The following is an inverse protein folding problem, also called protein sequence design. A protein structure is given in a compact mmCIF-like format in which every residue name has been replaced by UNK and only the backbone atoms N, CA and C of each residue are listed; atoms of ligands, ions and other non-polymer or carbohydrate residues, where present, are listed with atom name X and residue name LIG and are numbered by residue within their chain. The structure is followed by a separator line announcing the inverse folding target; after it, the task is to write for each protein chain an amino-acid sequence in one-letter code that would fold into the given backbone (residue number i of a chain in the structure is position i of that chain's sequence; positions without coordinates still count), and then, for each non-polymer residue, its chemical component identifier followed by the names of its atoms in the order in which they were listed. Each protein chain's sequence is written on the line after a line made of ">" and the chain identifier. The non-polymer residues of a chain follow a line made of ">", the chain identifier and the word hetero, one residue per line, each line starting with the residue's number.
data_IF_295130122155
#
_entry.id   IF_295130122155
#
_cell.length_a   1.000
_cell.length_b   1.000
_cell.length_c   1.000
_cell.angle_alpha   90.00
_cell.angle_beta   90.00
_cell.angle_gamma   90.00
#
_symmetry.space_group_name_H-M   'P 1'
#
loop_
_entity.id
_entity.type
_entity.pdbx_description
1 polymer ?
#
# COMPACT_ATOMS: atom_id res chain seq x y z
N UNK A 1 -7.65 -5.86 20.89
CA UNK A 1 -8.01 -4.49 21.89
C UNK A 1 -7.65 -3.54 19.95
N UNK A 2 -8.91 -2.97 19.75
CA UNK A 2 -9.10 -2.23 18.68
C UNK A 2 -9.01 -0.13 18.90
N UNK A 3 -8.06 0.29 18.10
CA UNK A 3 -8.22 1.44 18.39
C UNK A 3 -8.76 2.28 17.06
N UNK A 4 -9.11 3.44 16.94
CA UNK A 4 -9.16 4.31 16.17
C UNK A 4 -8.44 5.39 16.05
N UNK A 5 -8.04 6.00 15.00
CA UNK A 5 -7.74 7.75 15.35
C UNK A 5 -8.44 8.54 15.60
N UNK A 6 -10.02 8.55 15.00
CA UNK A 6 -11.08 9.21 15.36
C UNK A 6 -12.20 9.13 15.95
N UNK A 7 -12.83 9.50 16.77
CA UNK A 7 -13.79 9.82 17.33
C UNK A 7 -15.35 9.08 16.30
N UNK A 8 -15.40 9.80 15.27
CA UNK A 8 -15.65 9.24 13.73
C UNK A 8 -15.92 7.97 13.30
N UNK A 9 -14.71 7.22 13.88
CA UNK A 9 -14.82 5.78 13.57
C UNK A 9 -15.95 5.00 13.49
N UNK A 10 -16.23 4.32 12.64
CA UNK A 10 -17.39 3.44 12.74
C UNK A 10 -17.25 2.33 12.47
N UNK A 11 -17.44 1.18 13.46
CA UNK A 11 -17.23 -0.32 13.24
C UNK A 11 -18.50 -1.03 12.22
N UNK A 12 -18.02 -1.75 11.61
CA UNK A 12 -19.22 -2.29 10.71
C UNK A 12 -20.25 -3.20 11.45
N UNK A 13 -20.55 -4.02 10.76
CA UNK A 13 -21.81 -4.65 10.86
C UNK A 13 -21.41 -6.46 10.46
N UNK A 14 -21.75 -7.30 10.82
CA UNK A 14 -21.89 -8.88 10.52
C UNK A 14 -22.69 -8.92 9.56
N UNK A 15 -22.65 -9.91 8.78
CA UNK A 15 -23.96 -10.38 8.60
C UNK A 15 -24.51 -11.60 9.84
N UNK A 16 -25.98 -11.49 9.48
CA UNK A 16 -26.99 -11.96 10.12
C UNK A 16 -27.24 -14.02 9.71
N UNK A 17 -26.91 -15.01 10.41
CA UNK A 17 -26.97 -15.81 10.15
C UNK A 17 -28.47 -16.03 10.46
N UNK A 18 -29.14 -17.79 10.29
CA UNK A 18 -30.41 -17.93 10.94
C UNK A 18 -30.71 -18.06 12.17
N UNK A 19 -29.49 -18.69 13.22
CA UNK A 19 -29.33 -18.27 14.62
C UNK A 19 -30.05 -17.05 15.30
N UNK A 20 -29.72 -15.94 14.09
CA UNK A 20 -29.29 -14.55 15.03
C UNK A 20 -31.29 -14.28 14.95
N UNK A 21 -31.97 -14.46 13.89
CA UNK A 21 -33.28 -14.38 13.79
C UNK A 21 -34.56 -15.54 14.84
N UNK A 22 -33.73 -16.31 15.42
CA UNK A 22 -34.59 -16.77 16.16
C UNK A 22 -35.35 -16.43 17.35
N UNK A 23 -35.14 -15.39 17.71
CA UNK A 23 -36.38 -14.70 18.56
C UNK A 23 -37.18 -12.87 17.58
N UNK A 24 -36.95 -13.50 16.55
CA UNK A 24 -38.33 -12.64 15.17
C UNK A 24 -39.35 -13.85 15.07
N UNK A 25 -40.58 -13.43 15.63
CA UNK A 25 -41.59 -14.22 14.99
C UNK A 25 -42.97 -12.70 14.02
N UNK A 26 -43.82 -13.76 13.31
CA UNK A 26 -45.15 -12.51 13.49
C UNK A 26 -46.40 -13.59 13.49
N UNK A 27 -46.20 -13.13 15.53
CA UNK A 27 -47.88 -14.31 15.87
C UNK A 27 -49.00 -13.12 15.30
N UNK A 28 -48.83 -11.91 14.97
CA UNK A 28 -50.15 -11.18 15.07
C UNK A 28 -50.05 -10.85 13.78
N UNK A 29 -49.73 -11.77 12.56
CA UNK A 29 -49.68 -11.35 10.77
C UNK A 29 -49.58 -9.89 10.71
N UNK A 30 -48.44 -9.27 11.19
CA UNK A 30 -47.82 -7.49 10.69
C UNK A 30 -47.78 -7.74 9.37
N UNK A 31 -47.99 -7.21 8.39
CA UNK A 31 -47.68 -6.89 7.05
C UNK A 31 -46.31 -6.65 6.73
N UNK A 32 -45.39 -5.79 7.55
CA UNK A 32 -44.08 -5.55 7.75
C UNK A 32 -43.17 -6.69 8.05
N UNK A 33 -43.81 -8.20 8.80
CA UNK A 33 -43.19 -9.36 8.47
C UNK A 33 -42.81 -9.55 10.02
N UNK A 34 -41.67 -10.34 10.18
CA UNK A 34 -41.69 -10.97 11.21
C UNK A 34 -40.67 -9.99 12.31
N UNK A 35 -40.89 -10.11 14.06
CA UNK A 35 -40.74 -9.03 14.29
C UNK A 35 -40.35 -9.77 15.89
N UNK A 36 -39.42 -8.44 17.05
CA UNK A 36 -39.15 -9.22 18.34
C UNK A 36 -39.33 -7.28 19.11
N UNK A 37 -39.96 -8.39 20.09
CA UNK A 37 -40.09 -7.16 21.07
C UNK A 37 -38.25 -6.56 21.53
N UNK A 38 -38.39 -5.29 21.56
CA UNK A 38 -37.53 -4.14 22.15
C UNK A 38 -37.82 -3.40 23.34
N UNK A 39 -37.12 -2.61 23.80
CA UNK A 39 -37.00 -1.85 25.29
C UNK A 39 -37.45 -0.16 25.23
N UNK A 40 -38.52 0.08 25.59
CA UNK A 40 -39.06 1.63 25.36
C UNK A 40 -38.68 2.44 26.27
N UNK A 41 -37.81 1.91 27.43
CA UNK A 41 -37.35 2.51 28.54
C UNK A 41 -36.10 3.68 27.82
N UNK A 42 -35.62 5.01 28.03
CA UNK A 42 -34.31 5.25 28.58
C UNK A 42 -33.33 5.15 29.68
N UNK A 43 -32.19 4.44 29.16
CA UNK A 43 -30.88 4.17 29.67
C UNK A 43 -30.42 5.02 30.91
N UNK A 44 -30.63 6.50 30.67
CA UNK A 44 -30.34 7.55 31.60
C UNK A 44 -31.66 8.07 31.65
N UNK A 45 -31.94 8.89 33.04
CA UNK A 45 -32.79 9.74 33.49
C UNK A 45 -33.44 10.88 32.98
N UNK A 46 -34.48 10.58 32.31
CA UNK A 46 -34.52 12.29 31.49
C UNK A 46 -36.06 12.46 32.37
N UNK A 47 -36.19 13.71 32.97
CA UNK A 47 -37.41 14.19 33.61
C UNK A 47 -38.51 14.76 32.52
N UNK A 48 -38.24 15.03 31.10
CA UNK A 48 -39.54 15.46 30.01
C UNK A 48 -40.13 14.05 29.35
N UNK A 49 -39.57 13.24 29.62
CA UNK A 49 -39.65 11.36 29.07
C UNK A 49 -40.48 11.23 30.18
N UNK A 50 -40.98 11.51 31.07
CA UNK A 50 -41.61 11.05 32.37
C UNK A 50 -43.22 11.32 32.24
N UNK A 51 -44.32 10.74 31.16
CA UNK A 51 -45.18 10.60 31.14
C UNK A 51 -46.14 9.54 31.26
N UNK A 52 -47.49 9.69 31.32
CA UNK A 52 -48.11 8.42 31.40
C UNK A 52 -48.98 8.43 29.96
N UNK A 53 -49.13 7.08 29.70
CA UNK A 53 -49.77 6.55 28.33
C UNK A 53 -51.15 5.94 28.31
N UNK A 54 -52.44 6.43 28.13
CA UNK A 54 -53.46 6.38 28.26
C UNK A 54 -53.46 4.35 27.20
N UNK A 55 -54.19 3.76 27.94
CA UNK A 55 -54.46 2.50 27.10
C UNK A 55 -56.03 2.63 26.40
N UNK A 56 -55.98 1.67 25.56
CA UNK A 56 -57.30 2.17 24.46
C UNK A 56 -58.38 1.32 25.79
N UNK A 57 -58.38 0.92 26.66
CA UNK A 57 -59.69 0.88 27.78
C UNK A 57 -59.75 1.47 28.62
N UNK A 58 -58.45 2.66 28.77
CA UNK A 58 -58.89 3.96 29.30
C UNK A 58 -58.21 4.10 30.68
N UNK A 59 -57.32 2.85 30.49
CA UNK A 59 -56.24 3.12 32.07
C UNK A 59 -54.91 4.12 31.32
N UNK A 60 -54.28 3.87 32.59
CA UNK A 60 -52.73 4.70 32.22
C UNK A 60 -51.87 3.78 32.21
N UNK A 61 -50.65 3.76 31.94
CA UNK A 61 -49.23 3.17 32.06
C UNK A 61 -47.91 3.88 32.50
N UNK A 62 -48.21 4.30 33.80
CA UNK A 62 -46.91 4.82 34.28
C UNK A 62 -45.40 4.90 33.70
N UNK A 63 -44.57 5.92 34.01
CA UNK A 63 -43.68 5.90 33.06
C UNK A 63 -42.39 5.07 33.76
N UNK A 64 -41.64 4.78 33.20
CA UNK A 64 -40.14 3.95 34.07
C UNK A 64 -39.60 5.08 34.70
N UNK A 65 -38.80 4.69 35.54
CA UNK A 65 -37.97 5.04 36.22
C UNK A 65 -37.19 6.55 35.81
N UNK A 66 -36.62 5.92 34.85
CA UNK A 66 -35.37 7.05 33.91
C UNK A 66 -36.50 7.37 32.57
N UNK A 67 -37.36 7.31 32.66
CA UNK A 67 -38.71 7.54 31.76
C UNK A 67 -38.55 7.08 30.34
N UNK A 68 -39.43 7.13 29.31
CA UNK A 68 -39.47 7.19 28.15
C UNK A 68 -38.67 6.79 27.13
N UNK A 69 -38.50 6.47 26.27
CA UNK A 69 -37.04 6.63 24.89
C UNK A 69 -37.48 7.74 23.79
N UNK A 70 -38.87 7.99 24.09
CA UNK A 70 -39.05 8.91 22.96
C UNK A 70 -39.83 9.90 23.53
N UNK A 71 -40.04 11.31 22.78
CA UNK A 71 -41.04 12.33 23.17
C UNK A 71 -42.49 11.97 23.40
N UNK A 72 -43.31 12.43 24.50
CA UNK A 72 -44.90 12.08 23.92
C UNK A 72 -45.60 12.17 22.49
N UNK A 73 -44.93 12.96 21.34
CA UNK A 73 -45.35 13.29 20.17
C UNK A 73 -44.50 12.20 19.53
N UNK A 74 -43.57 11.47 19.31
CA UNK A 74 -43.05 10.34 18.87
C UNK A 74 -43.41 8.96 19.22
N UNK A 75 -43.95 9.00 20.57
CA UNK A 75 -44.60 7.85 21.16
C UNK A 75 -46.44 7.20 20.84
N UNK A 76 -46.93 8.74 20.75
CA UNK A 76 -48.29 8.94 20.01
C UNK A 76 -48.56 8.32 18.23
N UNK A 77 -47.09 9.02 17.37
CA UNK A 77 -46.90 8.40 16.22
C UNK A 77 -46.53 7.01 16.00
N UNK A 78 -45.89 6.66 17.15
CA UNK A 78 -45.39 4.89 17.07
C UNK A 78 -46.26 3.95 17.21
N UNK A 79 -47.08 4.61 18.26
CA UNK A 79 -48.40 3.78 18.60
C UNK A 79 -49.47 3.45 17.43
N UNK A 80 -49.82 4.93 16.77
CA UNK A 80 -50.71 5.16 15.76
C UNK A 80 -50.25 4.10 14.67
N UNK A 81 -48.71 3.72 14.08
CA UNK A 81 -48.27 3.47 13.34
C UNK A 81 -48.31 1.78 13.52
N UNK A 82 -48.43 1.28 14.97
CA UNK A 82 -48.27 -0.05 15.18
C UNK A 82 -46.75 -0.65 15.17
N UNK A 83 -46.03 0.22 15.42
CA UNK A 83 -44.83 -0.18 15.89
C UNK A 83 -44.53 -0.25 17.51
N UNK A 84 -45.12 0.16 18.55
CA UNK A 84 -45.35 0.17 19.49
C UNK A 84 -47.00 -0.25 19.61
N UNK A 85 -46.57 -1.69 20.36
CA UNK A 85 -48.29 -1.99 20.94
C UNK A 85 -48.34 -2.02 22.33
N UNK A 86 -49.85 -2.25 22.74
CA UNK A 86 -49.98 -2.78 24.20
C UNK A 86 -50.02 -4.13 24.39
N UNK A 87 -49.86 -4.74 25.69
CA UNK A 87 -49.41 -5.70 25.75
C UNK A 87 -50.81 -6.45 26.18
N UNK A 88 -51.71 -7.51 25.99
CA UNK A 88 -52.93 -8.01 25.29
C UNK A 88 -53.56 -7.35 26.99
N UNK A 89 -53.11 -7.57 28.04
CA UNK A 89 -53.50 -7.27 29.59
C UNK A 89 -53.44 -5.54 30.02
N UNK A 90 -52.79 -4.54 29.13
CA UNK A 90 -52.84 -3.52 28.88
C UNK A 90 -51.82 -2.92 29.65
N UNK A 91 -51.13 -4.02 30.46
CA UNK A 91 -50.23 -3.48 31.57
C UNK A 91 -49.13 -2.70 30.70
N UNK A 92 -48.49 -2.80 29.67
CA UNK A 92 -46.68 -2.84 29.16
C UNK A 92 -47.15 -2.60 27.57
N UNK A 93 -46.46 -1.52 27.06
CA UNK A 93 -45.97 -0.99 25.94
C UNK A 93 -45.00 -2.12 25.44
N UNK A 94 -45.18 -2.66 24.07
CA UNK A 94 -43.86 -3.22 23.17
C UNK A 94 -43.52 -2.53 22.23
N UNK A 95 -42.58 -2.22 21.88
CA UNK A 95 -42.18 -1.65 20.47
C UNK A 95 -41.58 -3.01 19.71
N UNK A 96 -42.12 -3.07 18.69
CA UNK A 96 -41.59 -3.98 17.73
C UNK A 96 -40.09 -3.55 17.02
N UNK A 97 -39.32 -4.77 16.97
CA UNK A 97 -38.23 -4.42 16.32
C UNK A 97 -38.37 -5.10 14.89
N UNK A 98 -38.26 -4.95 13.81
CA UNK A 98 -38.61 -5.91 12.52
C UNK A 98 -37.25 -6.24 12.10
N UNK A 99 -37.09 -7.57 11.71
CA UNK A 99 -36.21 -8.16 11.04
C UNK A 99 -36.02 -7.93 9.49
N UNK A 100 -36.66 -6.99 8.79
CA UNK A 100 -37.10 -6.36 7.78
C UNK A 100 -35.90 -5.17 7.47
N UNK A 101 -35.91 -4.78 8.80
CA UNK A 101 -35.17 -3.42 8.80
C UNK A 101 -33.36 -3.47 9.66
N UNK A 102 -33.36 -4.82 10.02
CA UNK A 102 -32.06 -4.87 10.27
C UNK A 102 -30.84 -5.31 8.64
N UNK A 103 -30.26 -4.06 8.76
CA UNK A 103 -29.23 -4.84 8.10
C UNK A 103 -27.69 -5.67 7.93
N UNK A 104 -28.04 -5.78 9.62
CA UNK A 104 -26.45 -6.74 10.02
C UNK A 104 -26.45 -6.76 11.59
N UNK A 105 -25.57 -7.06 11.83
CA UNK A 105 -25.55 -7.56 13.52
C UNK A 105 -24.35 -6.66 13.89
N UNK A 106 -24.42 -6.47 15.20
CA UNK A 106 -23.22 -5.71 15.83
C UNK A 106 -22.18 -6.93 16.00
N UNK A 107 -20.80 -6.63 16.37
CA UNK A 107 -19.99 -7.59 16.55
C UNK A 107 -20.40 -8.35 18.14
N UNK A 108 -19.54 -9.41 18.34
CA UNK A 108 -19.63 -9.34 19.62
C UNK A 108 -17.95 -8.79 20.23
N UNK A 109 -18.10 -8.72 21.90
CA UNK A 109 -16.25 -8.17 22.12
C UNK A 109 -15.35 -9.41 21.96
N UNK A 110 -15.97 -10.40 22.21
CA UNK A 110 -15.02 -12.18 22.17
C UNK A 110 -16.01 -12.69 20.67
N UNK A 111 -14.86 -13.38 20.14
CA UNK A 111 -14.31 -13.83 19.23
C UNK A 111 -14.08 -15.35 19.02
N UNK A 112 -15.11 -16.36 19.28
CA UNK A 112 -14.30 -17.67 19.85
C UNK A 112 -13.85 -18.22 18.26
N UNK A 113 -12.74 -19.43 18.45
CA UNK A 113 -12.34 -20.15 17.94
C UNK A 113 -12.68 -20.76 16.68
N UNK A 114 -14.25 -21.35 17.38
CA UNK A 114 -15.27 -21.94 16.21
C UNK A 114 -15.53 -20.99 15.11
N UNK A 115 -15.64 -19.88 15.25
CA UNK A 115 -16.08 -18.55 14.11
C UNK A 115 -15.12 -18.25 13.62
N UNK A 116 -13.80 -17.76 14.29
CA UNK A 116 -12.74 -17.14 13.66
C UNK A 116 -11.89 -18.19 13.13
N UNK A 117 -11.13 -19.36 13.33
CA UNK A 117 -10.38 -20.12 13.34
C UNK A 117 -9.45 -20.46 14.51
N UNK A 118 -8.46 -21.17 14.63
CA UNK A 118 -7.76 -21.04 15.59
C UNK A 118 -6.20 -21.67 15.18
N UNK A 119 -5.14 -21.74 15.82
CA UNK A 119 -3.60 -21.50 15.05
C UNK A 119 -3.49 -23.25 14.13
N UNK A 120 -4.53 -23.86 14.86
CA UNK A 120 -4.56 -25.23 14.41
C UNK A 120 -5.51 -25.26 13.12
N UNK A 121 -6.22 -24.56 12.79
CA UNK A 121 -7.08 -24.36 11.70
C UNK A 121 -5.98 -23.64 10.65
N UNK A 122 -5.43 -22.89 10.87
CA UNK A 122 -4.81 -21.46 10.28
C UNK A 122 -3.27 -22.63 9.52
N UNK A 123 -3.05 -23.78 10.38
CA UNK A 123 -2.03 -24.74 10.39
C UNK A 123 -2.67 -25.57 8.83
N UNK A 124 -3.54 -26.05 9.14
CA UNK A 124 -4.35 -26.81 8.10
C UNK A 124 -4.87 -26.33 6.79
N UNK A 125 -5.06 -24.78 6.57
CA UNK A 125 -4.61 -23.73 5.60
C UNK A 125 -3.98 -24.36 5.01
N UNK A 126 -2.60 -23.58 5.48
CA UNK A 126 -1.05 -23.44 5.05
C UNK A 126 -1.22 -24.64 4.85
N UNK A 127 -1.34 -26.10 5.49
CA UNK A 127 -1.17 -27.45 4.83
C UNK A 127 -1.83 -27.66 3.31
N UNK A 128 -3.40 -27.41 2.95
CA UNK A 128 -3.52 -27.61 1.86
C UNK A 128 -3.45 -26.60 0.85
N UNK A 129 -2.81 -25.66 1.59
CA UNK A 129 -1.96 -24.29 0.55
C UNK A 129 -0.35 -25.25 0.02
N UNK A 130 0.06 -25.81 1.26
CA UNK A 130 1.11 -26.27 0.11
C UNK A 130 1.42 -27.88 0.33
N UNK A 131 0.75 -27.89 0.48
CA UNK A 131 1.34 -29.90 0.71
C UNK A 131 1.81 -30.04 2.49
N UNK A 132 1.99 -28.93 3.37
CA UNK A 132 3.23 -28.88 4.31
C UNK A 132 3.01 -27.70 5.05
N UNK A 133 3.55 -28.03 6.47
CA UNK A 133 3.05 -26.95 7.02
C UNK A 133 4.48 -25.90 6.97
N UNK A 134 4.66 -24.78 6.45
CA UNK A 134 6.15 -23.86 6.20
C UNK A 134 5.99 -23.08 7.18
N UNK A 135 5.26 -22.88 8.34
CA UNK A 135 5.03 -21.71 9.22
C UNK A 135 4.48 -22.19 10.56
N UNK A 136 4.93 -22.19 11.44
CA UNK A 136 4.92 -22.30 12.85
C UNK A 136 3.42 -22.10 13.26
N UNK A 137 3.04 -20.59 13.47
CA UNK A 137 2.04 -19.96 14.36
C UNK A 137 1.42 -18.84 13.08
N UNK A 138 1.08 -19.32 12.42
CA UNK A 138 -0.29 -18.51 11.13
C UNK A 138 -1.57 -18.07 11.49
N UNK A 139 -1.74 -17.42 11.88
CA UNK A 139 -3.15 -16.26 11.67
C UNK A 139 -3.89 -17.34 10.87
N UNK A 140 -5.36 -17.43 11.43
CA UNK A 140 -6.18 -17.99 10.75
C UNK A 140 -7.22 -17.07 9.78
N UNK A 141 -7.05 -17.50 8.49
CA UNK A 141 -7.89 -16.17 7.58
C UNK A 141 -8.89 -15.86 7.65
N UNK A 142 -9.62 -16.41 8.39
CA UNK A 142 -11.01 -16.22 8.99
C UNK A 142 -10.92 -15.03 10.04
N UNK A 143 -10.19 -15.16 11.29
CA UNK A 143 -9.92 -13.83 11.74
C UNK A 143 -9.98 -12.69 10.94
N UNK A 144 -8.48 -12.18 10.57
CA UNK A 144 -8.43 -11.70 9.63
C UNK A 144 -9.80 -10.59 8.39
N UNK A 145 -9.68 -11.83 7.35
CA UNK A 145 -11.26 -11.45 6.86
C UNK A 145 -12.38 -11.09 7.68
N UNK A 146 -12.82 -11.14 9.11
CA UNK A 146 -13.39 -10.28 10.02
C UNK A 146 -13.16 -9.40 10.26
N UNK A 147 -11.80 -9.11 10.53
CA UNK A 147 -11.32 -7.52 11.02
C UNK A 147 -11.26 -6.65 9.55
N UNK A 148 -11.30 -7.04 8.49
CA UNK A 148 -11.38 -6.47 7.39
C UNK A 148 -13.03 -5.94 6.94
N UNK A 149 -13.62 -6.86 7.20
CA UNK A 149 -15.39 -6.86 6.75
C UNK A 149 -15.85 -5.67 8.39
N UNK A 150 -15.30 -5.76 8.86
CA UNK A 150 -15.84 -4.61 10.39
C UNK A 150 -15.08 -3.71 10.13
N UNK A 151 -13.85 -3.36 9.65
CA UNK A 151 -13.29 -1.72 9.39
C UNK A 151 -13.97 -1.60 7.92
N UNK A 152 -14.28 -1.97 7.28
CA UNK A 152 -14.92 -1.05 5.93
C UNK A 152 -13.63 -0.74 5.04
N UNK A 153 -12.20 -1.44 5.26
CA UNK A 153 -10.84 -0.41 4.45
C UNK A 153 -11.02 -0.86 3.58
N UNK A 154 -10.07 0.18 2.57
CA UNK A 154 -9.88 -0.26 1.36
C UNK A 154 -8.40 -0.54 1.05
N UNK A 155 -7.57 -0.25 2.19
CA UNK A 155 -6.49 -0.36 2.38
C UNK A 155 -6.14 -0.74 3.35
N UNK A 156 -5.62 -2.07 3.68
CA UNK A 156 -4.93 -2.85 4.49
C UNK A 156 -3.40 -3.03 4.70
N UNK A 157 -2.93 -2.00 5.85
CA UNK A 157 -1.51 -2.33 6.11
C UNK A 157 -1.39 -3.18 7.06
N UNK A 158 -0.34 -4.26 7.34
CA UNK A 158 0.12 -5.29 7.67
C UNK A 158 1.76 -4.90 8.13
N UNK A 159 2.50 -4.58 8.94
CA UNK A 159 3.68 -4.15 9.07
C UNK A 159 4.74 -5.73 9.72
N UNK A 160 3.88 -6.57 9.91
CA UNK A 160 4.57 -7.83 10.50
C UNK A 160 3.77 -9.16 9.78
N UNK A 161 3.86 -9.53 8.60
CA UNK A 161 2.98 -9.97 7.84
C UNK A 161 3.26 -11.81 7.81
N UNK A 162 4.39 -11.78 8.64
CA UNK A 162 4.48 -13.23 8.99
C UNK A 162 4.10 -14.41 7.62
N UNK A 163 3.33 -15.09 7.85
CA UNK A 163 2.89 -16.58 6.71
C UNK A 163 1.97 -15.29 5.82
N UNK A 164 1.79 -13.95 5.85
CA UNK A 164 0.75 -13.89 4.43
C UNK A 164 -0.90 -13.78 4.68
N UNK A 165 -1.01 -14.04 5.84
CA UNK A 165 -2.53 -14.20 6.72
C UNK A 165 -3.58 -13.25 5.72
N UNK A 166 -2.76 -12.50 6.08
CA UNK A 166 -3.41 -10.95 5.63
C UNK A 166 -3.80 -10.76 4.17
N UNK A 167 -2.87 -11.20 3.32
CA UNK A 167 -2.67 -11.09 1.90
C UNK A 167 -3.74 -11.76 1.33
N UNK A 168 -3.51 -13.12 2.04
CA UNK A 168 -4.97 -13.97 1.62
C UNK A 168 -5.96 -13.73 1.66
N UNK A 169 -6.40 -13.30 3.38
CA UNK A 169 -7.59 -12.77 3.51
C UNK A 169 -8.29 -11.91 2.73
N UNK A 170 -7.68 -10.89 2.44
CA UNK A 170 -8.07 -9.79 1.47
C UNK A 170 -8.28 -10.57 0.05
N UNK A 171 -7.33 -11.15 -0.72
CA UNK A 171 -7.34 -11.67 -2.07
C UNK A 171 -8.70 -12.65 -1.80
N UNK A 172 -9.46 -13.35 -0.70
CA UNK A 172 -10.45 -14.43 -0.95
C UNK A 172 -11.50 -13.31 -0.67
N UNK A 173 -11.65 -12.14 0.39
CA UNK A 173 -12.65 -11.12 0.33
C UNK A 173 -12.80 -10.53 -0.94
N UNK A 174 -12.19 -10.00 -1.38
CA UNK A 174 -12.14 -9.46 -2.60
C UNK A 174 -13.03 -10.31 -3.82
N UNK A 175 -12.34 -11.37 -3.96
CA UNK A 175 -12.82 -12.72 -4.86
C UNK A 175 -14.67 -12.82 -4.41
N UNK A 176 -14.98 -13.26 -3.43
CA UNK A 176 -15.91 -13.48 -2.65
C UNK A 176 -17.14 -12.44 -3.21
N UNK A 177 -16.96 -10.53 -2.47
CA UNK A 177 -17.80 -9.67 -2.66
C UNK A 177 -17.61 -9.00 -3.48
N UNK A 178 -16.65 -9.27 -4.61
CA UNK A 178 -16.13 -7.98 -5.88
C UNK A 178 -15.46 -6.87 -5.39
N UNK A 179 -15.64 -6.96 -4.23
CA UNK A 179 -14.49 -5.38 -3.25
C UNK A 179 -13.25 -5.41 -4.13
N UNK A 180 -12.77 -4.37 -4.00
CA UNK A 180 -11.46 -3.69 -5.02
C UNK A 180 -10.67 -3.05 -3.69
N UNK A 181 -10.32 -3.95 -2.17
CA UNK A 181 -9.35 -4.14 -1.29
C UNK A 181 -8.35 -3.76 -1.49
N UNK A 182 -7.19 -3.27 -1.30
CA UNK A 182 -5.41 -3.49 -1.27
C UNK A 182 -5.04 -3.86 0.10
N UNK A 183 -3.60 -4.22 -0.38
CA UNK A 183 -2.73 -4.64 1.12
C UNK A 183 -1.14 -3.91 1.04
N UNK A 184 -0.84 -3.81 1.87
CA UNK A 184 0.79 -3.42 1.82
C UNK A 184 1.07 -4.72 2.92
N UNK A 185 1.90 -5.44 2.55
CA UNK A 185 2.74 -6.48 3.84
C UNK A 185 4.19 -6.25 3.88
N UNK A 186 4.76 -6.06 5.01
CA UNK A 186 5.89 -5.19 5.60
C UNK A 186 6.47 -6.45 6.17
N UNK A 187 7.28 -7.59 5.55
CA UNK A 187 8.18 -8.42 6.80
C UNK A 187 9.40 -8.53 5.99
N UNK A 188 10.28 -8.78 7.21
CA UNK A 188 11.64 -8.72 7.13
C UNK A 188 13.00 -9.79 7.12
N UNK A 189 11.89 -11.06 7.82
CA UNK A 189 12.39 -12.35 7.64
C UNK A 189 12.60 -13.04 6.34
N UNK A 190 13.34 -13.84 6.86
CA UNK A 190 13.55 -15.11 5.23
C UNK A 190 12.36 -15.72 4.79
N UNK A 191 11.52 -15.81 5.40
CA UNK A 191 9.76 -16.61 4.91
C UNK A 191 9.66 -15.64 4.49
N UNK A 192 9.33 -14.18 3.66
CA UNK A 192 9.13 -13.36 2.96
C UNK A 192 8.94 -14.01 1.99
N UNK A 193 10.30 -14.83 1.62
CA UNK A 193 10.27 -15.37 -0.12
C UNK A 193 10.01 -16.57 0.05
N UNK A 194 10.19 -17.49 0.78
CA UNK A 194 9.59 -18.43 1.09
C UNK A 194 8.28 -19.76 1.47
N UNK A 195 7.22 -18.34 2.21
CA UNK A 195 6.30 -18.54 2.65
C UNK A 195 4.88 -17.18 2.42
N UNK A 196 5.89 -16.42 2.29
CA UNK A 196 4.58 -15.33 1.88
C UNK A 196 4.33 -14.94 0.90
N UNK A 197 4.92 -14.58 0.17
CA UNK A 197 5.32 -14.29 -1.47
C UNK A 197 4.91 -15.87 -2.13
N UNK A 198 4.77 -16.72 -2.00
CA UNK A 198 4.08 -18.13 -2.54
C UNK A 198 2.97 -18.02 -1.96
N UNK A 199 2.60 -17.72 -0.80
CA UNK A 199 1.24 -18.17 -0.63
C UNK A 199 0.61 -17.03 -1.04
N UNK A 200 0.66 -15.98 -1.17
CA UNK A 200 -0.07 -15.18 -1.90
C UNK A 200 -0.06 -15.74 -3.74
N UNK A 201 1.15 -15.63 -4.26
CA UNK A 201 1.06 -16.22 -5.47
C UNK A 201 0.09 -17.55 -5.56
N UNK A 202 0.00 -18.35 -4.83
CA UNK A 202 -1.08 -19.91 -4.76
C UNK A 202 -2.81 -19.24 -4.35
N UNK A 203 -2.38 -18.35 -3.78
CA UNK A 203 -4.02 -17.46 -3.44
C UNK A 203 -4.17 -17.25 -4.08
N UNK A 204 -3.90 -16.09 -4.93
CA UNK A 204 -4.05 -15.55 -6.37
C UNK A 204 -4.67 -16.03 -8.03
N UNK A 205 -3.50 -17.93 -7.82
CA UNK A 205 -3.50 -18.46 -8.61
C UNK A 205 -5.06 -19.37 -8.66
N UNK A 206 -5.43 -19.94 -7.79
CA UNK A 206 -6.81 -20.90 -7.52
C UNK A 206 -7.63 -20.43 -6.30
N UNK A 207 -8.48 -20.95 -5.94
CA UNK A 207 -9.60 -20.22 -4.85
C UNK A 207 -9.22 -21.35 -3.85
N UNK A 208 -9.08 -22.63 -4.43
CA UNK A 208 -9.23 -24.10 -3.60
C UNK A 208 -8.30 -25.13 -3.63
N UNK A 209 -7.25 -25.24 -2.62
CA UNK A 209 -6.32 -25.90 -2.57
C UNK A 209 -6.05 -27.37 -2.02
N UNK A 210 -5.52 -28.16 -2.88
CA UNK A 210 -5.49 -29.71 -1.57
C UNK A 210 -3.98 -30.07 -1.15
N UNK A 211 -3.34 -30.91 -0.58
CA UNK A 211 -1.90 -31.48 -0.28
C UNK A 211 -0.96 -30.25 -1.51
N UNK A 212 -1.41 -28.85 -1.57
CA UNK A 212 -0.33 -28.21 -2.46
C UNK A 212 -0.50 -28.17 -3.73
N UNK A 213 -1.97 -28.67 -4.37
CA UNK A 213 -2.39 -28.78 -5.71
C UNK A 213 -3.82 -27.93 -5.85
N UNK A 214 -3.46 -27.18 -6.77
CA UNK A 214 -5.06 -26.56 -7.07
C UNK A 214 -6.28 -27.63 -7.52
N UNK A 215 -7.51 -27.51 -6.50
CA UNK A 215 -8.28 -28.66 -7.00
C UNK A 215 -9.13 -27.92 -8.35
N UNK A 216 -9.62 -26.47 -8.37
CA UNK A 216 -9.62 -25.93 -9.65
C UNK A 216 -9.18 -24.79 -10.09
N UNK A 217 -9.54 -24.48 -11.01
CA UNK A 217 -9.30 -22.95 -11.95
C UNK A 217 -10.20 -22.25 -10.74
N UNK A 218 -10.24 -20.83 -11.24
CA UNK A 218 -10.59 -19.51 -10.82
C UNK A 218 -11.66 -19.61 -12.19
N UNK A 219 -13.22 -19.81 -12.00
CA UNK A 219 -13.90 -18.70 -12.76
C UNK A 219 -13.77 -17.81 -13.60
N UNK A 220 -14.39 -17.15 -14.66
CA UNK A 220 -13.66 -15.99 -15.44
C UNK A 220 -14.13 -14.50 -14.10
N UNK A 221 -15.08 -14.71 -13.62
CA UNK A 221 -15.45 -13.82 -12.27
C UNK A 221 -14.81 -13.76 -11.14
N UNK A 222 -14.43 -14.50 -11.11
CA UNK A 222 -13.38 -14.75 -10.29
C UNK A 222 -11.76 -14.41 -9.87
N UNK A 223 -11.25 -14.57 -11.67
CA UNK A 223 -10.21 -13.96 -12.14
C UNK A 223 -10.18 -12.64 -12.13
N UNK A 224 -11.31 -12.04 -12.53
CA UNK A 224 -11.15 -10.83 -12.52
C UNK A 224 -11.53 -9.95 -11.19
N UNK A 225 -11.76 -10.38 -10.02
CA UNK A 225 -11.79 -10.30 -8.70
C UNK A 225 -10.67 -10.44 -8.17
N UNK A 226 -9.52 -11.23 -8.78
CA UNK A 226 -8.27 -11.08 -7.95
C UNK A 226 -7.41 -10.21 -8.60
N UNK A 227 -5.80 -10.05 -7.73
CA UNK A 227 -5.10 -9.19 -8.21
C UNK A 227 -4.52 -9.94 -9.31
N UNK A 228 -4.07 -9.16 -10.49
CA UNK A 228 -3.84 -8.86 -11.62
C UNK A 228 -2.34 -8.59 -11.41
N UNK A 229 -1.93 -7.68 -10.53
CA UNK A 229 -0.43 -7.26 -10.20
C UNK A 229 -0.37 -6.79 -8.16
N UNK A 230 0.88 -7.80 -8.24
CA UNK A 230 1.32 -7.98 -6.95
C UNK A 230 2.72 -7.04 -7.38
N UNK A 231 3.32 -6.32 -6.66
CA UNK A 231 4.37 -5.40 -6.31
C UNK A 231 5.39 -5.68 -5.79
N UNK A 232 6.07 -6.59 -5.86
CA UNK A 232 7.46 -6.70 -4.50
C UNK A 232 8.35 -5.88 -4.74
N UNK A 233 8.83 -5.16 -3.63
CA UNK A 233 9.74 -4.42 -3.25
C UNK A 233 10.69 -5.07 -1.96
N UNK A 234 11.94 -5.02 -2.54
CA UNK A 234 13.18 -5.46 -1.67
C UNK A 234 13.61 -4.28 -1.33
N UNK A 235 13.69 -3.82 -0.06
CA UNK A 235 14.83 -3.14 0.41
C UNK A 235 15.97 -3.34 0.87
N UNK A 236 17.44 -2.37 0.57
CA UNK A 236 18.92 -2.46 1.03
C UNK A 236 18.35 -2.93 2.71
N UNK A 237 19.15 -4.00 2.94
CA UNK A 237 19.37 -4.15 4.74
C UNK A 237 20.88 -3.15 5.15
N UNK A 238 20.30 -3.19 6.36
CA UNK A 238 21.30 -2.13 7.08
C UNK A 238 23.60 -2.95 6.68
N UNK A 239 23.10 -4.27 6.89
CA UNK A 239 24.04 -4.73 6.91
C UNK A 239 24.84 -4.75 5.21
N UNK A 240 23.65 -4.95 4.32
CA UNK A 240 24.16 -4.80 2.63
C UNK A 240 24.74 -3.48 2.32
N UNK A 241 24.11 -2.28 3.32
CA UNK A 241 24.14 -1.01 3.08
C UNK A 241 26.15 -0.83 3.47
N UNK A 242 26.43 -1.25 4.75
CA UNK A 242 27.35 -1.67 5.23
C UNK A 242 28.38 -2.00 4.15
N UNK A 243 27.98 -3.11 3.49
CA UNK A 243 28.72 -3.98 2.46
C UNK A 243 29.17 -3.41 1.26
N UNK A 244 28.65 -2.41 0.99
CA UNK A 244 28.35 -1.81 -0.19
C UNK A 244 29.47 -0.27 -0.17
N UNK A 245 29.28 0.06 1.31
CA UNK A 245 30.58 0.93 1.58
C UNK A 245 31.77 0.92 0.99
N UNK A 246 32.07 2.13 0.34
CA UNK A 246 33.56 1.97 -0.69
C UNK A 246 34.30 2.82 0.01
N UNK A 247 35.09 2.71 1.24
CA UNK A 247 36.64 4.33 1.69
C UNK A 247 37.22 4.20 0.44
N UNK A 248 37.13 5.42 0.20
CA UNK A 248 38.13 6.60 -1.16
C UNK A 248 38.50 7.54 -0.39
N UNK A 249 39.99 7.25 -0.54
CA UNK A 249 40.99 8.26 -0.15
C UNK A 249 41.81 8.96 -1.29
N UNK A 250 41.84 10.33 -1.36
CA UNK A 250 42.42 10.78 -2.76
C UNK A 250 44.24 10.74 -2.03
N UNK A 251 44.83 10.80 -2.23
CA UNK A 251 46.49 10.96 -2.37
C UNK A 251 47.09 12.31 -1.76
N UNK A 252 45.76 13.40 -1.53
CA UNK A 252 46.02 14.66 -1.18
C UNK A 252 45.68 14.58 0.00
N UNK A 253 44.22 13.94 0.21
CA UNK A 253 44.16 13.87 1.45
C UNK A 253 44.88 12.33 2.50
N UNK A 254 45.26 11.77 2.11
CA UNK A 254 46.46 10.73 2.56
C UNK A 254 47.39 11.76 2.76
N UNK A 255 48.17 12.57 2.29
CA UNK A 255 49.09 12.87 2.33
C UNK A 255 48.78 14.10 2.97
N UNK A 256 47.88 14.90 3.33
CA UNK A 256 47.27 15.92 4.85
C UNK A 256 46.77 15.17 6.06
N UNK A 257 46.51 13.79 5.77
CA UNK A 257 46.93 13.25 7.37
C UNK A 257 47.55 12.81 7.74
N UNK A 258 48.54 12.51 6.74
CA UNK A 258 49.94 12.28 7.24
C UNK A 258 51.17 13.12 7.23
N UNK A 259 50.42 14.53 7.47
CA UNK A 259 51.40 15.62 7.60
C UNK A 259 51.69 15.52 9.53
N UNK A 260 52.61 16.30 9.50
CA UNK A 260 53.38 16.82 11.31
C UNK A 260 52.08 17.18 12.13
N UNK A 261 51.51 18.26 11.45
CA UNK A 261 50.26 19.03 12.21
C UNK A 261 48.52 18.40 12.42
N UNK A 262 48.46 17.37 11.24
CA UNK A 262 47.38 16.52 11.21
C UNK A 262 47.53 15.33 12.86
N UNK A 263 49.07 14.77 12.75
CA UNK A 263 49.44 13.87 13.87
C UNK A 263 49.53 14.86 14.77
N UNK A 264 49.87 15.37 15.30
CA UNK A 264 50.28 16.45 16.77
C UNK A 264 49.27 16.20 18.11
N UNK A 265 49.65 16.26 18.84
CA UNK A 265 48.78 16.64 20.16
C UNK A 265 47.23 17.32 19.86
N UNK A 266 47.60 18.39 19.19
CA UNK A 266 46.27 19.29 19.15
C UNK A 266 45.46 18.82 17.56
N UNK A 267 46.39 17.71 17.20
CA UNK A 267 46.28 17.29 15.08
C UNK A 267 44.64 16.80 15.05
N UNK A 268 44.35 17.24 13.99
CA UNK A 268 42.93 16.94 13.68
C UNK A 268 42.50 15.04 13.32
N UNK A 269 43.65 14.78 13.05
CA UNK A 269 43.45 13.11 12.13
C UNK A 269 42.96 12.15 13.18
N UNK A 270 42.82 12.55 14.10
CA UNK A 270 42.23 11.32 15.39
C UNK A 270 40.31 11.69 15.38
N UNK A 271 40.17 12.94 15.60
CA UNK A 271 38.97 13.57 15.27
C UNK A 271 38.27 12.82 13.87
N UNK A 272 39.01 13.13 12.93
CA UNK A 272 38.54 13.15 11.10
C UNK A 272 38.14 11.33 11.27
N UNK A 273 39.22 10.18 11.62
CA UNK A 273 39.24 9.41 11.73
C UNK A 273 37.72 8.72 12.45
N UNK A 274 37.80 9.19 13.73
CA UNK A 274 36.61 8.96 14.38
C UNK A 274 35.00 9.60 14.07
N UNK A 275 35.08 10.55 13.61
CA UNK A 275 33.79 11.51 13.63
C UNK A 275 33.17 11.89 11.93
N UNK A 276 34.68 11.91 10.53
CA UNK A 276 33.77 12.31 9.88
C UNK A 276 34.64 11.69 8.27
N UNK A 277 35.27 10.33 8.68
CA UNK A 277 35.89 9.30 7.87
C UNK A 277 35.08 8.73 6.49
N UNK A 278 33.91 7.89 7.81
CA UNK A 278 32.74 7.36 6.73
C UNK A 278 31.79 8.42 6.14
N UNK A 279 31.28 9.74 7.02
CA UNK A 279 30.96 10.17 6.34
C UNK A 279 31.82 11.35 4.52
N UNK A 280 32.86 11.51 4.62
CA UNK A 280 33.52 12.21 3.67
C UNK A 280 34.21 10.67 2.37
N UNK A 281 34.42 9.86 2.97
CA UNK A 281 35.19 8.88 2.06
C UNK A 281 34.04 8.00 1.41
N UNK A 282 32.82 7.90 2.10
CA UNK A 282 32.34 7.01 1.99
C UNK A 282 30.83 7.46 0.90
N UNK A 283 30.98 8.71 0.40
CA UNK A 283 29.83 9.39 -0.44
C UNK A 283 29.91 9.13 -1.87
N UNK A 284 31.14 8.26 -2.66
CA UNK A 284 30.75 7.36 -3.63
C UNK A 284 30.40 6.49 -3.65
N UNK A 285 30.06 5.69 -2.41
CA UNK A 285 29.42 4.47 -2.93
C UNK A 285 28.07 4.62 -3.78
N UNK A 286 27.38 2.97 -3.93
CA UNK A 286 26.65 3.18 -4.37
C UNK A 286 25.43 2.75 -3.99
N UNK A 287 25.66 2.24 -2.26
CA UNK A 287 24.42 2.07 -1.39
C UNK A 287 24.09 3.64 -0.94
N UNK A 288 24.70 4.41 -0.72
CA UNK A 288 24.34 6.33 -0.59
C UNK A 288 23.94 6.89 -2.22
N UNK A 289 23.78 6.11 -2.83
CA UNK A 289 22.92 6.60 -4.41
C UNK A 289 23.69 7.33 -4.89
N UNK A 290 24.88 6.90 -5.60
CA UNK A 290 25.72 7.53 -6.39
C UNK A 290 25.18 8.27 -7.84
N UNK A 291 24.77 9.44 -7.81
CA UNK A 291 24.61 9.94 -8.67
C UNK A 291 25.61 9.81 -10.04
N UNK A 292 26.68 9.70 -9.41
CA UNK A 292 28.00 9.46 -10.74
C UNK A 292 27.55 8.49 -11.72
N UNK A 293 27.24 7.01 -10.80
CA UNK A 293 26.43 5.78 -11.43
C UNK A 293 25.27 5.96 -12.29
N UNK A 294 24.33 7.17 -11.95
CA UNK A 294 22.86 7.36 -12.92
C UNK A 294 23.13 7.42 -14.54
N UNK A 295 24.72 7.73 -15.14
CA UNK A 295 24.82 7.74 -16.06
C UNK A 295 24.46 6.32 -17.33
N UNK A 296 24.25 5.24 -16.16
CA UNK A 296 23.58 3.78 -17.14
C UNK A 296 22.17 3.59 -15.66
N UNK A 297 20.94 4.04 -15.75
CA UNK A 297 20.00 3.73 -14.92
C UNK A 297 19.71 2.17 -14.73
N UNK A 298 20.01 1.58 -15.79
CA UNK A 298 19.67 -0.40 -16.32
C UNK A 298 21.07 -1.29 -15.58
N UNK A 299 21.99 -0.54 -15.08
CA UNK A 299 23.41 -1.27 -14.99
C UNK A 299 23.65 -0.46 -13.58
N UNK A 300 22.75 -0.02 -13.04
CA UNK A 300 23.27 0.33 -11.26
C UNK A 300 22.97 -1.19 -10.17
N UNK A 301 24.14 -1.25 -9.87
CA UNK A 301 24.55 -2.35 -8.93
C UNK A 301 24.49 -2.74 -7.34
N UNK A 302 24.02 -3.40 -6.92
CA UNK A 302 24.54 -3.75 -5.31
C UNK A 302 25.27 -5.12 -5.08
N UNK A 303 25.44 -4.95 -3.78
CA UNK A 303 25.93 -6.78 -3.64
C UNK A 303 24.97 -6.29 -2.33
N UNK A 304 23.83 -7.54 -2.41
CA UNK A 304 23.01 -8.01 -1.51
C UNK A 304 23.46 -9.40 -1.06
N UNK A 305 22.83 -10.10 0.09
CA UNK A 305 23.24 -10.82 1.18
C UNK A 305 22.11 -11.93 0.45
N UNK A 306 22.28 -13.25 -0.01
CA UNK A 306 20.63 -14.25 -0.20
C UNK A 306 20.63 -14.69 1.21
N UNK A 307 19.36 -14.75 1.24
CA UNK A 307 18.19 -14.79 2.37
C UNK A 307 19.08 -16.78 2.76
N UNK A 308 19.19 -16.74 4.22
CA UNK A 308 19.24 -17.93 4.51
C UNK A 308 20.96 -18.35 4.35
N UNK A 309 21.75 -17.59 3.77
CA UNK A 309 23.00 -17.58 3.09
C UNK A 309 23.90 -16.01 3.71
N UNK A 310 25.24 -16.58 3.74
CA UNK A 310 25.85 -15.58 3.83
C UNK A 310 26.63 -15.31 2.72
N UNK A 311 26.62 -15.60 1.56
CA UNK A 311 26.88 -15.33 0.66
C UNK A 311 25.82 -13.98 -0.08
N UNK A 312 26.82 -13.13 -0.61
CA UNK A 312 26.57 -11.71 -1.35
C UNK A 312 26.23 -12.22 -2.85
N UNK A 313 25.52 -11.76 -3.61
CA UNK A 313 25.35 -11.41 -4.79
C UNK A 313 25.40 -9.93 -5.36
N UNK A 314 25.52 -9.75 -6.86
CA UNK A 314 25.46 -8.24 -7.29
C UNK A 314 23.70 -8.53 -7.98
N UNK A 315 22.72 -7.83 -7.60
CA UNK A 315 21.71 -7.43 -8.03
C UNK A 315 21.46 -6.11 -8.67
N UNK A 316 20.89 -5.58 -9.81
CA UNK A 316 20.16 -4.60 -10.21
C UNK A 316 19.36 -4.23 -9.22
N UNK A 317 19.37 -2.31 -8.93
CA UNK A 317 18.75 -1.38 -8.24
C UNK A 317 17.91 -0.99 -9.63
N UNK A 318 16.54 -1.14 -9.00
CA UNK A 318 15.22 -0.24 -9.67
C UNK A 318 15.64 1.21 -9.34
N UNK A 319 16.27 1.73 -9.87
CA UNK A 319 16.40 3.08 -9.60
C UNK A 319 14.97 3.84 -10.20
N UNK A 320 14.72 3.78 -11.32
CA UNK A 320 13.00 4.41 -11.54
C UNK A 320 11.75 3.99 -10.50
N UNK A 321 11.91 3.11 -9.10
CA UNK A 321 11.25 2.85 -8.43
C UNK A 321 11.65 3.25 -6.96
N UNK A 322 13.16 2.80 -6.77
CA UNK A 322 13.41 3.88 -5.97
C UNK A 322 13.31 5.58 -6.01
N UNK A 323 13.69 6.07 -6.95
CA UNK A 323 13.27 7.63 -6.76
C UNK A 323 12.05 7.66 -7.02
N UNK A 324 10.68 7.31 -7.70
CA UNK A 324 9.35 7.30 -7.10
C UNK A 324 8.59 7.51 -5.76
N UNK A 325 9.36 5.95 -5.31
CA UNK A 325 10.05 6.16 -3.93
C UNK A 325 10.09 7.45 -2.64
N UNK A 326 11.32 8.13 -3.17
CA UNK A 326 11.69 8.76 -2.99
C UNK A 326 11.11 10.20 -2.63
N UNK A 327 10.37 10.39 -3.72
CA UNK A 327 9.82 12.01 -3.93
C UNK A 327 8.11 11.72 -3.87
N UNK A 328 7.72 10.17 -3.20
CA UNK A 328 6.34 9.75 -3.11
C UNK A 328 5.47 9.94 -3.89
N UNK A 329 5.88 9.55 -5.45
CA UNK A 329 5.28 9.42 -6.66
C UNK A 329 3.90 8.84 -6.90
N UNK A 330 3.11 9.28 -6.67
CA UNK A 330 1.88 8.11 -6.79
C UNK A 330 1.44 8.19 -8.58
N UNK A 331 2.76 6.92 -8.91
CA UNK A 331 2.76 6.06 -10.58
C UNK A 331 1.53 6.15 -11.10
N UNK A 332 1.39 7.06 -12.24
CA UNK A 332 0.03 6.56 -12.77
C UNK A 332 0.37 5.83 -14.65
N UNK A 333 1.49 6.05 -14.88
CA UNK A 333 1.96 5.24 -16.11
C UNK A 333 3.47 5.32 -16.00
N UNK A 334 4.07 4.20 -16.28
CA UNK A 334 5.40 3.87 -16.88
C UNK A 334 5.59 3.45 -18.50
N UNK A 335 6.28 4.46 -19.15
CA UNK A 335 6.32 4.06 -20.37
C UNK A 335 7.31 2.68 -20.77
N UNK A 336 6.96 2.10 -22.00
CA UNK A 336 7.96 1.12 -21.99
C UNK A 336 9.53 1.71 -22.76
N UNK A 337 10.66 0.98 -22.42
CA UNK A 337 11.85 1.57 -22.72
C UNK A 337 11.97 1.98 -24.19
N UNK A 338 12.61 3.02 -24.76
CA UNK A 338 12.65 3.16 -26.30
C UNK A 338 14.50 3.08 -26.24
N UNK A 339 14.68 3.17 -27.50
CA UNK A 339 16.42 3.01 -28.16
C UNK A 339 16.38 4.22 -29.27
N UNK A 340 17.42 4.58 -29.25
CA UNK A 340 17.76 5.66 -30.49
C UNK A 340 19.21 5.83 -30.72
N UNK A 341 19.76 6.35 -31.94
CA UNK A 341 20.80 6.67 -32.79
C UNK A 341 20.91 7.90 -32.80
N UNK A 342 21.92 8.68 -32.90
CA UNK A 342 21.85 10.00 -33.61
C UNK A 342 23.36 10.22 -34.17
N UNK A 343 23.52 10.84 -35.61
CA UNK A 343 24.60 11.82 -35.77
C UNK A 343 25.04 12.55 -35.66
N UNK A 344 26.34 13.26 -35.61
CA UNK A 344 26.68 14.75 -35.06
C UNK A 344 27.97 15.28 -36.47
N UNK A 345 27.59 16.35 -36.77
CA UNK A 345 28.40 16.97 -37.60
C UNK A 345 29.11 18.60 -36.22
N UNK A 346 30.34 18.87 -36.79
CA UNK A 346 30.69 19.99 -36.24
C UNK A 346 30.03 21.12 -37.41
N UNK A 347 30.10 22.52 -37.00
CA UNK A 347 29.62 23.35 -37.50
C UNK A 347 30.20 25.07 -36.68
N UNK A 348 30.62 25.73 -37.87
CA UNK A 348 31.59 26.89 -37.41
C UNK A 348 29.98 27.95 -37.08
N UNK A 349 30.13 28.13 -35.48
CA UNK A 349 29.20 29.31 -34.95
C UNK A 349 28.99 30.75 -35.92
N UNK A 350 28.01 30.99 -36.40
CA UNK A 350 28.07 32.65 -37.14
C UNK A 350 28.24 33.84 -36.28
N UNK A 351 27.83 33.36 -34.98
CA UNK A 351 27.81 34.34 -34.17
C UNK A 351 29.49 34.60 -33.11
N UNK A 352 30.29 33.73 -33.17
CA UNK A 352 31.93 33.54 -32.90
C UNK A 352 33.06 33.90 -34.68
N UNK A 353 34.47 34.58 -33.84
CA UNK A 353 35.03 34.22 -34.55
C UNK A 353 35.67 33.79 -35.46
N UNK A 354 36.10 33.08 -36.81
CA UNK A 354 36.36 32.08 -37.60
C UNK A 354 37.38 30.98 -37.13
N UNK A 355 38.56 31.56 -35.82
CA UNK A 355 38.92 30.88 -35.63
C UNK A 355 38.45 30.20 -34.22
N UNK A 356 37.39 30.23 -33.82
CA UNK A 356 36.56 29.83 -32.80
C UNK A 356 35.80 28.38 -32.76
N UNK A 357 36.53 27.56 -31.24
CA UNK A 357 35.74 26.04 -31.66
C UNK A 357 34.82 26.06 -32.41
N UNK A 358 34.44 24.98 -33.64
CA UNK A 358 33.31 24.85 -33.79
C UNK A 358 32.27 23.88 -33.05
N UNK A 359 31.17 24.45 -33.10
CA UNK A 359 29.99 24.11 -32.21
C UNK A 359 29.72 22.95 -32.59
N UNK A 360 29.56 21.92 -31.44
CA UNK A 360 28.42 20.46 -32.01
C UNK A 360 27.14 20.69 -32.15
N UNK A 361 26.44 19.74 -33.34
CA UNK A 361 25.27 20.04 -33.94
C UNK A 361 25.04 18.34 -33.99
N UNK A 362 23.42 18.16 -33.89
CA UNK A 362 23.23 17.12 -34.28
C UNK A 362 22.74 16.81 -36.21
N UNK A 363 23.38 15.78 -36.53
CA UNK A 363 23.57 16.03 -38.01
C UNK A 363 22.50 14.67 -38.22
N UNK A 364 20.97 15.30 -38.76
CA UNK A 364 19.39 14.83 -38.54
C UNK A 364 18.37 15.27 -38.14
N UNK A 365 18.14 13.95 -37.88
CA UNK A 365 17.02 13.76 -36.50
C UNK A 365 17.02 12.10 -35.67
N UNK A 366 17.07 12.17 -34.87
CA UNK A 366 17.25 11.73 -33.42
C UNK A 366 16.04 10.16 -34.41
N UNK A 367 16.46 9.00 -34.46
CA UNK A 367 16.32 7.79 -35.22
C UNK A 367 15.42 6.81 -33.81
N UNK A 368 14.64 6.13 -33.57
CA UNK A 368 14.45 5.37 -32.94
C UNK A 368 14.69 3.81 -33.77
N UNK A 369 15.38 3.16 -33.12
CA UNK A 369 16.26 2.29 -33.47
C UNK A 369 16.29 1.08 -32.26
N UNK A 370 15.97 -0.29 -32.85
CA UNK A 370 16.76 -1.16 -31.36
C UNK A 370 18.01 -1.30 -31.10
N UNK A 371 18.55 -1.49 -30.09
CA UNK A 371 19.81 -1.51 -29.64
C UNK A 371 20.65 0.30 -30.22
N UNK A 372 19.91 1.14 -30.22
CA UNK A 372 20.88 2.18 -30.60
C UNK A 372 20.88 2.93 -28.63
N UNK A 373 22.54 3.40 -28.78
CA UNK A 373 23.22 3.86 -27.74
C UNK A 373 22.12 4.84 -26.67
N UNK A 374 21.50 5.59 -26.96
CA UNK A 374 20.77 6.31 -25.67
C UNK A 374 19.30 5.86 -25.86
N UNK A 375 19.09 5.39 -24.78
CA UNK A 375 18.02 4.44 -24.32
C UNK A 375 16.96 5.88 -23.53
N UNK A 376 16.15 5.23 -22.86
CA UNK A 376 15.17 6.47 -23.05
C UNK A 376 13.91 5.41 -22.61
N UNK A 377 13.14 5.96 -21.03
CA UNK A 377 12.08 5.47 -20.26
C UNK A 377 11.67 6.38 -19.05
N UNK A 378 10.40 6.67 -19.53
CA UNK A 378 9.56 7.78 -19.21
C UNK A 378 8.72 7.34 -17.91
N UNK A 379 8.93 8.00 -17.10
CA UNK A 379 7.57 7.62 -15.54
C UNK A 379 6.44 9.05 -15.50
N UNK A 380 5.25 9.18 -15.68
CA UNK A 380 4.81 10.36 -15.12
C UNK A 380 3.49 9.86 -13.91
N UNK A 381 3.22 10.47 -13.27
CA UNK A 381 2.54 10.83 -11.92
C UNK A 381 2.49 11.68 -10.98
N UNK A 382 2.04 11.97 -9.52
CA UNK A 382 1.20 13.61 -9.39
C UNK A 382 1.95 12.57 -7.73
N UNK A 383 2.95 13.74 -7.62
CA UNK A 383 3.82 14.46 -5.92
C UNK A 383 2.32 14.17 -5.03
N UNK A 384 2.79 13.85 -3.46
CA UNK A 384 1.98 14.25 -2.70
C UNK A 384 1.39 15.48 -2.12
N UNK A 385 2.38 16.22 -2.75
CA UNK A 385 1.26 17.88 -3.26
C UNK A 385 0.65 18.20 -4.30
N UNK A 386 0.25 17.19 -4.91
CA UNK A 386 -0.89 17.41 -5.75
C UNK A 386 -0.51 17.87 -7.37
N UNK A 387 1.02 18.09 -7.51
CA UNK A 387 2.15 18.53 -8.64
C UNK A 387 1.81 17.37 -9.88
N UNK A 388 1.79 17.29 -11.16
CA UNK A 388 1.52 16.22 -11.95
C UNK A 388 3.78 16.42 -12.69
N UNK A 389 3.86 15.52 -12.32
CA UNK A 389 5.66 15.01 -12.57
C UNK A 389 5.59 13.98 -13.96
N UNK A 390 6.38 14.35 -14.86
CA UNK A 390 7.23 14.04 -15.50
C UNK A 390 9.05 13.11 -15.46
N UNK A 391 8.89 11.89 -14.95
CA UNK A 391 10.57 11.99 -14.84
C UNK A 391 10.91 11.39 -15.94
N UNK A 392 11.91 11.35 -16.43
CA UNK A 392 12.66 10.82 -17.89
C UNK A 392 13.75 10.19 -17.44
N UNK A 393 14.24 9.31 -17.80
CA UNK A 393 15.45 8.34 -17.37
C UNK A 393 15.97 7.94 -18.65
N UNK A 394 17.26 8.63 -18.59
CA UNK A 394 18.27 7.87 -20.30
C UNK A 394 19.29 7.24 -19.99
N UNK A 395 20.59 7.03 -20.62
CA UNK A 395 21.53 6.75 -20.85
C UNK A 395 22.45 7.83 -21.38
N UNK A 396 23.30 7.84 -20.62
CA UNK A 396 24.51 8.76 -21.15
C UNK A 396 25.47 8.14 -21.54
N UNK A 397 25.88 7.62 -22.97
CA UNK A 397 26.28 6.95 -23.33
C UNK A 397 27.76 7.77 -23.66
N UNK A 398 27.75 9.01 -24.08
CA UNK A 398 28.89 9.96 -23.65
C UNK A 398 29.96 10.14 -22.31
N UNK A 399 29.64 9.54 -21.61
CA UNK A 399 30.39 9.42 -20.43
C UNK A 399 30.58 11.07 -19.52
N UNK A 400 31.19 10.97 -19.09
CA UNK A 400 32.00 12.45 -18.42
C UNK A 400 32.59 13.24 -19.18
N UNK A 401 32.84 13.15 -20.08
CA UNK A 401 33.74 14.23 -21.29
C UNK A 401 33.05 15.27 -21.33
N UNK A 402 33.67 16.32 -21.63
CA UNK A 402 32.85 17.45 -22.07
C UNK A 402 32.25 17.25 -23.37
N UNK A 403 32.46 16.72 -24.38
CA UNK A 403 32.21 16.58 -25.71
C UNK A 403 31.21 15.21 -25.40
N UNK A 404 31.07 14.50 -24.88
CA UNK A 404 30.47 13.14 -24.69
C UNK A 404 28.79 13.91 -23.99
N UNK A 405 28.88 14.83 -22.38
CA UNK A 405 27.85 15.46 -21.65
C UNK A 405 27.03 16.22 -23.25
N UNK A 406 28.51 16.87 -24.04
CA UNK A 406 27.17 18.26 -25.21
C UNK A 406 26.51 17.14 -25.86
N UNK A 407 27.15 16.06 -26.62
CA UNK A 407 26.13 15.17 -27.27
C UNK A 407 25.07 14.16 -26.51
N UNK A 408 25.03 13.77 -25.71
CA UNK A 408 24.24 13.51 -24.41
C UNK A 408 23.12 14.81 -24.47
N UNK A 409 23.32 16.00 -24.28
CA UNK A 409 22.41 16.62 -24.16
C UNK A 409 21.81 17.33 -25.48
N UNK A 410 22.31 17.33 -26.65
CA UNK A 410 22.04 17.47 -27.88
C UNK A 410 20.76 16.72 -28.46
N UNK A 411 21.19 15.11 -27.96
CA UNK A 411 20.46 14.16 -27.87
C UNK A 411 18.84 14.41 -26.94
N UNK A 412 19.17 15.19 -26.02
CA UNK A 412 18.07 15.07 -24.70
C UNK A 412 16.79 15.83 -25.36
N UNK A 413 17.70 17.06 -25.59
CA UNK A 413 17.03 18.22 -26.64
C UNK A 413 16.47 17.85 -27.92
N UNK A 414 16.40 17.52 -28.48
CA UNK A 414 15.83 17.08 -29.86
C UNK A 414 14.86 15.38 -29.34
N UNK A 415 15.15 14.93 -28.38
CA UNK A 415 14.18 13.58 -27.36
C UNK A 415 13.18 14.77 -27.33
N UNK A 416 13.16 15.31 -26.65
CA UNK A 416 12.02 16.06 -26.11
C UNK A 416 11.03 17.11 -27.07
N UNK A 417 12.02 17.40 -28.00
CA UNK A 417 11.17 18.13 -29.38
C UNK A 417 10.65 17.09 -30.04
N UNK A 418 10.87 15.59 -30.42
CA UNK A 418 9.97 14.49 -30.91
C UNK A 418 8.94 14.05 -29.67
N UNK A 419 8.74 14.26 -28.43
CA UNK A 419 8.34 13.95 -27.86
C UNK A 419 7.12 14.88 -27.65
N UNK A 420 7.36 15.80 -28.28
CA UNK A 420 6.29 17.46 -27.73
C UNK A 420 6.37 17.84 -26.67
N UNK A 421 7.02 17.37 -26.05
CA UNK A 421 7.56 18.19 -24.30
C UNK A 421 8.08 19.73 -24.89
N UNK A 422 7.57 20.65 -23.87
CA UNK A 422 8.15 21.94 -23.95
C UNK A 422 8.25 22.39 -22.24
N UNK A 423 9.31 22.94 -22.12
CA UNK A 423 9.28 23.56 -20.35
C UNK A 423 8.93 24.66 -20.59
N UNK A 424 8.45 25.29 -21.48
CA UNK A 424 7.53 26.90 -21.66
C UNK A 424 5.89 26.66 -21.47
N UNK A 425 5.44 24.95 -21.92
CA UNK A 425 4.00 25.29 -21.79
C UNK A 425 3.73 23.44 -21.97
N UNK A 426 4.45 23.23 -20.56
CA UNK A 426 4.65 21.64 -20.04
C UNK A 426 3.15 21.39 -19.49
N UNK A 427 2.22 20.00 -20.13
CA UNK A 427 1.17 19.80 -19.17
C UNK A 427 1.35 19.08 -18.12
N UNK A 428 3.39 19.33 -17.41
CA UNK A 428 3.80 19.15 -15.90
C UNK A 428 4.08 20.25 -14.93
N UNK A 429 3.98 19.98 -14.13
CA UNK A 429 4.32 21.15 -12.89
C UNK A 429 5.73 21.00 -12.97
N UNK A 430 6.39 19.55 -12.71
CA UNK A 430 7.59 18.74 -12.88
C UNK A 430 8.18 18.04 -13.25
N UNK A 431 9.34 18.49 -13.85
CA UNK A 431 9.93 17.36 -15.22
C UNK A 431 11.63 16.64 -14.11
N UNK A 432 11.91 16.07 -13.87
CA UNK A 432 13.26 15.12 -13.58
C UNK A 432 13.63 14.49 -14.97
N UNK A 433 15.10 14.88 -14.86
CA UNK A 433 15.67 14.03 -15.98
C UNK A 433 17.11 13.89 -14.76
N UNK A 434 17.82 12.70 -15.19
CA UNK A 434 18.93 12.01 -14.35
C UNK A 434 20.19 12.70 -15.19
N UNK A 435 20.94 12.96 -14.73
CA UNK A 435 22.38 13.41 -14.85
C UNK A 435 22.49 14.81 -15.17
#
# INVERSE_FOLDING_TARGET
>A
LCFARSTEAKIGLLEREERHNKAYSNTDNDPKGPWRSGDVRNSLFRPNLRYRIPTPSGHYIDPPANGWRWSWETMQRKIASGEVIFSPDETRIIRKIYLADQVGRVPESIWFGEEVGTTRSANAELKELFGYVPFDTPKPTELIRRMCVLSGSHLILDPFAGSGSTGDAVIRLNREDGGHRKFILIEQADYFQTVLLPRLKKASFAPEWKDGKPLRLPTSEEAERSPRIMKVVRLESYEDTLNNLELRRTEAQQSLLDSPQAQGADGFREQYLLRYMLDVETRGSQSLLNVSAFMDPTAYRLKVKRPGSDESREVNVDLLETFNWLIGLKVDHIAAPRTYSAAFRRDADPDLPADAPRRLLLDGRLKEEPDGPWWFRTVTGTTPDGRRTLVIWRKRPGGETPEGIERDNLVLDEWFRKQGYSSKDSEFDLIYVNG
#
